data_IF_923706919085
#
_entry.id   IF_923706919085
#
_cell.length_a   1.000
_cell.length_b   1.000
_cell.length_c   1.000
_cell.angle_alpha   90.00
_cell.angle_beta   90.00
_cell.angle_gamma   90.00
#
_symmetry.space_group_name_H-M   'P 1'
#
loop_
_entity.id
_entity.type
_entity.pdbx_description
1 polymer ?
#
# COMPACT_ATOMS: atom_id res chain seq x y z
N UNK A 1 -3.09 -6.06 22.90
CA UNK A 1 -3.52 -4.86 22.04
C UNK A 1 -2.16 -4.40 20.89
N UNK A 2 -1.38 -5.27 20.86
CA UNK A 2 0.02 -5.10 20.30
C UNK A 2 -0.11 -5.10 18.54
N UNK A 3 -1.23 -6.39 18.27
CA UNK A 3 -0.74 -6.96 16.69
C UNK A 3 -1.44 -5.78 15.48
N UNK A 4 -2.04 -4.91 15.78
CA UNK A 4 -2.97 -4.09 14.87
C UNK A 4 -2.15 -3.31 14.62
N UNK A 5 -1.13 -2.38 14.87
CA UNK A 5 -0.13 -1.49 15.06
C UNK A 5 1.09 -1.52 14.06
N UNK A 6 1.77 -3.34 14.58
CA UNK A 6 2.62 -4.06 13.98
C UNK A 6 2.62 -4.27 12.60
N UNK A 7 0.89 -4.38 12.24
CA UNK A 7 0.29 -5.10 10.99
C UNK A 7 0.06 -4.02 9.68
N UNK A 8 -0.07 -2.84 10.59
CA UNK A 8 0.38 -1.31 9.48
C UNK A 8 1.32 -1.02 9.38
N UNK A 9 2.11 -1.00 10.36
CA UNK A 9 3.55 -0.82 9.73
C UNK A 9 4.38 -1.74 9.24
N UNK A 10 4.14 -3.44 9.20
CA UNK A 10 4.61 -3.80 8.20
C UNK A 10 3.57 -3.76 6.99
N UNK A 11 2.60 -3.36 6.65
CA UNK A 11 2.16 -3.19 5.35
C UNK A 11 2.26 -1.91 4.72
N UNK A 12 2.83 -0.59 5.71
CA UNK A 12 2.90 0.34 5.22
C UNK A 12 4.67 -0.06 4.38
N UNK A 13 5.42 -0.31 5.21
CA UNK A 13 7.21 -1.07 4.73
C UNK A 13 7.06 -1.73 3.36
N UNK A 14 5.83 -2.89 3.69
CA UNK A 14 5.60 -2.92 2.12
C UNK A 14 5.25 -2.54 0.68
N UNK A 15 4.46 -1.80 0.99
CA UNK A 15 3.69 -0.86 0.06
C UNK A 15 4.86 0.00 -0.66
N UNK A 16 5.76 0.46 0.21
CA UNK A 16 6.79 1.66 -0.13
C UNK A 16 8.05 0.41 -0.29
N UNK A 17 8.28 -0.39 -0.65
CA UNK A 17 8.89 -1.43 -0.75
C UNK A 17 8.82 -1.43 -2.28
N UNK A 18 7.50 -2.16 -2.33
CA UNK A 18 6.76 -2.55 -3.90
C UNK A 18 6.84 -1.25 -4.77
N UNK A 19 6.79 -0.25 -4.11
CA UNK A 19 6.26 1.03 -5.04
C UNK A 19 8.04 1.96 -5.42
N UNK A 20 8.98 0.98 -4.69
CA UNK A 20 10.26 1.45 -4.85
C UNK A 20 10.77 0.88 -6.38
N UNK A 21 10.25 -0.28 -6.30
CA UNK A 21 10.82 -1.59 -7.40
C UNK A 21 9.72 -1.20 -8.75
N UNK A 22 8.76 -0.59 -8.65
CA UNK A 22 7.97 -0.02 -10.01
C UNK A 22 6.70 0.50 -9.06
N UNK A 23 5.90 0.89 -10.19
CA UNK A 23 4.16 1.48 -10.29
C UNK A 23 3.26 0.04 -10.14
N UNK A 24 2.55 0.24 -9.07
CA UNK A 24 1.94 -1.15 -8.64
C UNK A 24 0.54 -0.53 -9.02
N UNK A 25 -0.84 -1.58 -9.75
CA UNK A 25 -1.90 -1.12 -10.12
C UNK A 25 -2.97 -1.36 -8.43
N UNK A 26 -3.47 -0.09 -8.44
CA UNK A 26 -4.56 -0.83 -7.08
C UNK A 26 -5.27 -2.09 -6.96
N UNK A 27 -5.50 -2.53 -7.93
CA UNK A 27 -6.39 -3.89 -7.48
C UNK A 27 -5.74 -4.99 -7.84
N UNK A 28 -4.14 -4.72 -7.79
CA UNK A 28 -3.24 -5.78 -7.24
C UNK A 28 -2.06 -5.54 -5.80
N UNK A 29 -2.73 -4.40 -5.36
CA UNK A 29 -1.46 -4.23 -4.65
C UNK A 29 -2.10 -4.92 -2.82
N UNK A 30 -3.20 -5.05 -2.93
CA UNK A 30 -3.76 -5.96 -1.23
C UNK A 30 -3.05 -7.58 -2.02
N UNK A 31 -2.88 -8.01 -3.25
CA UNK A 31 -2.49 -9.60 -3.12
C UNK A 31 -0.81 -9.38 -3.57
N UNK A 32 -0.02 -8.05 -4.12
CA UNK A 32 1.87 -8.30 -3.86
C UNK A 32 2.13 -7.85 -2.44
N UNK A 33 1.14 -7.44 -1.83
CA UNK A 33 1.73 -7.09 0.18
C UNK A 33 1.51 -8.53 0.56
N UNK A 34 2.76 -8.78 0.54
CA UNK A 34 2.98 -10.39 1.36
C UNK A 34 3.26 -10.24 2.52
N UNK A 35 2.21 -10.05 3.53
CA UNK A 35 2.53 -11.26 4.55
C UNK A 35 1.89 -12.17 4.79
N UNK A 36 2.53 -12.70 6.12
CA UNK A 36 2.25 -13.83 6.31
C UNK A 36 0.76 -14.57 6.31
N UNK A 37 0.25 -15.54 6.28
CA UNK A 37 -0.89 -16.19 6.15
C UNK A 37 -1.44 -15.62 7.64
N UNK A 38 -0.67 -16.18 8.56
CA UNK A 38 -0.92 -15.83 10.25
C UNK A 38 -1.60 -13.98 10.26
N UNK A 39 -0.41 -13.12 9.82
CA UNK A 39 -1.80 -11.87 10.12
C UNK A 39 -2.42 -11.21 8.86
N UNK A 40 -2.69 -12.29 8.46
CA UNK A 40 -3.64 -12.03 6.82
C UNK A 40 -4.75 -12.36 8.06
N UNK A 41 -5.40 -11.05 8.46
CA UNK A 41 -7.19 -11.14 8.75
C UNK A 41 -8.03 -11.70 7.65
N UNK A 42 -9.19 -12.00 7.72
CA UNK A 42 -10.33 -12.00 7.01
C UNK A 42 -9.84 -11.24 5.67
N UNK A 43 -9.97 -11.84 4.79
CA UNK A 43 -9.37 -10.95 2.91
C UNK A 43 -9.97 -9.89 2.80
N UNK A 44 -11.22 -9.35 3.37
CA UNK A 44 -12.07 -8.33 3.04
C UNK A 44 -11.53 -7.21 3.89
N UNK A 45 -11.12 -7.63 5.21
CA UNK A 45 -10.63 -6.89 6.23
C UNK A 45 -8.73 -6.59 5.73
N UNK A 46 -7.92 -7.52 5.52
CA UNK A 46 -6.84 -7.25 4.75
C UNK A 46 -7.04 -6.43 3.63
N UNK A 47 -7.55 -6.72 2.42
CA UNK A 47 -8.22 -5.49 1.36
C UNK A 47 -8.55 -4.11 2.19
N UNK A 48 -8.77 -3.99 3.14
CA UNK A 48 -9.22 -2.48 3.94
C UNK A 48 -8.10 -2.14 4.86
N UNK A 49 -7.64 -3.03 5.50
CA UNK A 49 -6.65 -2.12 5.73
C UNK A 49 -5.30 -1.95 5.01
N UNK A 50 -4.72 -2.84 3.54
CA UNK A 50 -4.17 -2.02 2.72
C UNK A 50 -4.28 -0.64 2.07
N UNK A 51 -5.95 -0.69 1.80
CA UNK A 51 -6.37 0.18 0.87
C UNK A 51 -6.68 1.60 2.36
N UNK A 52 -6.51 1.27 3.54
CA UNK A 52 -6.51 2.38 4.32
C UNK A 52 -4.87 2.79 4.39
N UNK A 53 -4.21 2.40 4.44
CA UNK A 53 -2.52 2.39 4.48
C UNK A 53 -2.15 3.39 3.23
N UNK A 54 -2.89 2.60 2.14
CA UNK A 54 -2.58 3.47 0.78
C UNK A 54 -2.87 4.84 0.95
N UNK A 55 -4.05 4.93 1.15
CA UNK A 55 -4.86 6.55 1.50
C UNK A 55 -3.92 7.32 2.23
N UNK A 56 -3.67 6.93 3.55
CA UNK A 56 -2.92 7.59 4.44
C UNK A 56 -1.62 8.04 3.60
N UNK A 57 -0.89 6.92 3.01
CA UNK A 57 0.56 7.30 2.35
C UNK A 57 -0.14 8.33 1.34
N UNK A 58 -1.16 8.30 0.10
CA UNK A 58 -1.28 9.11 -0.41
C UNK A 58 -1.68 10.68 0.19
N UNK A 59 -1.98 11.17 1.39
CA UNK A 59 -2.59 12.13 1.94
C UNK A 59 -1.12 12.72 2.36
N UNK A 60 0.08 11.83 3.08
CA UNK A 60 0.73 12.19 3.72
C UNK A 60 2.17 12.69 2.27
N UNK A 61 1.48 12.87 1.38
CA UNK A 61 2.10 13.44 -0.38
C UNK A 61 3.67 11.89 -0.47
N UNK A 62 3.23 10.88 -0.09
CA UNK A 62 4.30 10.22 0.00
C UNK A 62 4.32 8.93 -1.22
N UNK A 63 2.85 9.12 -1.88
CA UNK A 63 2.91 8.12 -2.98
C UNK A 63 1.55 9.08 -3.62
N UNK A 64 1.90 8.88 -4.57
CA UNK A 64 0.76 9.33 -5.77
C UNK A 64 -0.27 8.14 -6.26
N UNK A 65 -1.65 8.76 -6.69
CA UNK A 65 -2.75 7.80 -7.55
C UNK A 65 -2.39 8.35 -8.77
N UNK A 66 -1.65 7.74 -9.99
CA UNK A 66 -2.46 7.96 -10.99
C UNK A 66 -3.63 7.21 -11.42
N UNK A 67 -4.74 7.79 -12.10
CA UNK A 67 -5.85 7.28 -12.75
C UNK A 67 -5.48 7.72 -14.43
N UNK A 68 -5.70 6.27 -15.05
CA UNK A 68 -5.65 6.05 -17.02
C UNK A 68 -6.55 4.71 -16.79
N UNK A 69 -7.47 5.53 -18.19
CA UNK A 69 -8.46 4.68 -18.56
C UNK A 69 -9.19 3.63 -17.59
N UNK A 70 -9.59 4.37 -16.35
CA UNK A 70 -10.52 3.76 -14.94
C UNK A 70 -9.51 2.88 -14.32
N UNK A 71 -8.07 2.96 -14.29
CA UNK A 71 -7.23 2.15 -13.96
C UNK A 71 -6.68 3.08 -13.20
N UNK A 72 -6.24 2.68 -12.00
CA UNK A 72 -5.17 3.45 -10.87
C UNK A 72 -4.24 2.91 -10.63
N UNK A 73 -3.01 3.54 -10.31
CA UNK A 73 -1.75 2.72 -10.39
C UNK A 73 -0.89 3.95 -9.25
N UNK A 74 -0.59 2.93 -8.52
CA UNK A 74 -0.37 3.95 -7.38
C UNK A 74 1.78 4.42 -7.59
N UNK A 75 2.24 5.38 -7.61
CA UNK A 75 3.42 5.72 -7.62
C UNK A 75 4.46 5.93 -6.65
N UNK A 76 5.33 5.85 -6.19
CA UNK A 76 6.43 6.70 -5.09
C UNK A 76 6.66 7.63 -5.41
N UNK A 77 6.18 8.38 -4.51
CA UNK A 77 6.85 10.67 -4.71
C UNK A 77 8.05 10.51 -4.28
N UNK A 78 9.25 9.97 -5.52
CA UNK A 78 10.37 10.47 -4.87
C UNK A 78 10.26 11.86 -5.06
N UNK A 79 10.21 12.34 -3.97
CA UNK A 79 10.86 13.34 -3.64
C UNK A 79 11.79 14.13 -4.55
N UNK A 80 11.22 14.96 -5.90
CA UNK A 80 12.81 15.54 -7.10
C UNK A 80 13.66 16.43 -6.14
N UNK A 81 14.76 15.72 -5.89
CA UNK A 81 15.79 15.89 -5.52
C UNK A 81 16.23 17.48 -6.21
N UNK A 82 15.25 18.28 -6.51
CA UNK A 82 16.27 19.40 -7.09
C UNK A 82 17.20 20.56 -5.59
#
# INVERSE_FOLDING_TARGET
MSSTQEARKAIRARILQLLESGPVAQADLPAAVAVSPEERQEVARWNAEVQGVTDMLCEEGTITATTREERTTYHLTVAQRT
#
